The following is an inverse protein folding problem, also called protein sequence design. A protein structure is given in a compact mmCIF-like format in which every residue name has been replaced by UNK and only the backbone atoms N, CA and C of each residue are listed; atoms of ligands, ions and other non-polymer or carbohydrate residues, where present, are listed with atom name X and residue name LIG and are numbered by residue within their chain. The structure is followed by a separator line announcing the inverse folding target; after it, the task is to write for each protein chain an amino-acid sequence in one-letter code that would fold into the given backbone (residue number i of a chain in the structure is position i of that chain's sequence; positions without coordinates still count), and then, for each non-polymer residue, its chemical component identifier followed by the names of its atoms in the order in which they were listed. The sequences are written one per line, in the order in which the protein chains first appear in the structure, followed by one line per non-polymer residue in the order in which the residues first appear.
data_IF_315234182795
#
_entry.id   IF_315234182795
#
_cell.length_a   1.000
_cell.length_b   1.000
_cell.length_c   1.000
_cell.angle_alpha   90.00
_cell.angle_beta   90.00
_cell.angle_gamma   90.00
#
_symmetry.space_group_name_H-M   'P 1'
#
loop_
_entity.id
_entity.type
_entity.pdbx_description
1 polymer ?
#
# COMPACT_ATOMS: atom_id res chain seq x y z
N UNK A 1 -11.49 -48.06 -23.36
CA UNK A 1 -9.55 -47.40 -23.41
C UNK A 1 -9.38 -45.93 -23.83
N UNK A 2 -9.73 -45.76 -24.78
CA UNK A 2 -9.07 -44.38 -25.63
C UNK A 2 -10.11 -43.44 -25.15
N UNK A 3 -11.38 -43.36 -24.89
CA UNK A 3 -12.22 -42.55 -24.82
C UNK A 3 -12.07 -41.93 -23.20
N UNK A 4 -11.18 -42.59 -22.22
CA UNK A 4 -11.74 -42.62 -20.77
C UNK A 4 -10.04 -41.49 -21.13
N UNK A 5 -8.46 -41.86 -21.50
CA UNK A 5 -7.95 -40.82 -21.69
C UNK A 5 -8.12 -39.42 -23.08
N UNK A 6 -9.03 -39.48 -23.32
CA UNK A 6 -9.51 -38.23 -23.98
C UNK A 6 -9.81 -37.31 -23.04
N UNK A 7 -11.00 -37.97 -22.19
CA UNK A 7 -11.37 -37.41 -21.23
C UNK A 7 -10.80 -36.74 -20.33
N UNK A 8 -9.79 -37.63 -19.80
CA UNK A 8 -9.23 -36.94 -18.65
C UNK A 8 -8.11 -36.19 -19.44
N UNK A 9 -7.11 -36.35 -20.86
CA UNK A 9 -6.81 -35.25 -21.31
C UNK A 9 -7.82 -33.74 -21.18
N UNK A 10 -8.93 -33.91 -21.58
CA UNK A 10 -9.83 -32.60 -21.84
C UNK A 10 -10.36 -32.03 -20.19
N UNK A 11 -10.16 -32.99 -19.53
CA UNK A 11 -10.34 -32.57 -17.79
C UNK A 11 -8.89 -31.65 -17.06
N UNK A 12 -7.61 -31.95 -17.49
CA UNK A 12 -6.60 -31.91 -17.05
C UNK A 12 -6.58 -30.21 -18.08
N UNK A 13 -6.48 -30.12 -19.08
CA UNK A 13 -6.42 -28.96 -19.83
C UNK A 13 -7.26 -27.90 -19.82
N UNK A 14 -8.18 -28.29 -19.06
CA UNK A 14 -9.39 -27.20 -18.73
C UNK A 14 -9.11 -26.50 -17.09
N UNK A 15 -8.63 -27.75 -16.33
CA UNK A 15 -7.90 -27.38 -14.68
C UNK A 15 -6.83 -26.28 -15.22
N UNK A 16 -6.11 -27.03 -16.10
CA UNK A 16 -4.70 -26.20 -16.22
C UNK A 16 -4.99 -24.35 -16.49
N UNK A 17 -5.48 -24.49 -17.51
CA UNK A 17 -6.69 -23.07 -17.94
C UNK A 17 -7.26 -22.36 -17.15
N UNK A 18 -8.07 -22.91 -16.23
CA UNK A 18 -8.53 -22.00 -14.29
C UNK A 18 -7.46 -21.53 -13.88
N UNK A 19 -6.61 -22.44 -13.59
CA UNK A 19 -5.37 -22.01 -12.43
C UNK A 19 -4.69 -21.13 -12.85
N UNK A 20 -4.39 -21.19 -14.07
CA UNK A 20 -3.30 -19.59 -14.90
C UNK A 20 -4.67 -18.62 -14.86
N UNK A 21 -5.54 -18.59 -15.09
CA UNK A 21 -6.06 -17.10 -14.85
C UNK A 21 -6.58 -16.86 -13.92
N UNK A 22 -6.82 -17.84 -12.78
CA UNK A 22 -6.54 -16.90 -11.49
C UNK A 22 -5.33 -16.42 -11.02
N UNK A 23 -4.05 -17.23 -11.47
CA UNK A 23 -2.84 -16.82 -10.58
C UNK A 23 -2.46 -15.71 -11.64
N UNK A 24 -3.09 -15.53 -12.80
CA UNK A 24 -2.37 -14.30 -13.24
C UNK A 24 -3.27 -13.18 -12.49
N UNK A 25 -4.42 -12.97 -12.49
CA UNK A 25 -5.82 -12.40 -11.37
C UNK A 25 -4.85 -12.34 -10.05
N UNK A 26 -4.34 -12.87 -9.46
CA UNK A 26 -3.80 -12.53 -8.18
C UNK A 26 -2.69 -11.97 -8.06
N UNK A 27 -1.93 -12.62 -9.16
CA UNK A 27 -0.32 -11.96 -10.02
C UNK A 27 -0.15 -10.42 -9.82
N UNK A 28 -1.28 -10.06 -10.74
CA UNK A 28 -1.85 -8.55 -10.97
C UNK A 28 -2.55 -7.60 -10.26
N UNK A 29 -3.44 -8.23 -8.89
CA UNK A 29 -3.79 -7.82 -7.44
C UNK A 29 -2.66 -7.33 -6.95
N UNK A 30 -1.24 -8.26 -6.87
CA UNK A 30 -0.42 -7.97 -5.67
C UNK A 30 0.52 -7.07 -6.55
N UNK A 31 0.73 -7.09 -7.74
CA UNK A 31 1.61 -6.21 -8.36
C UNK A 31 0.72 -4.55 -8.02
N UNK A 32 -0.60 -4.26 -8.16
CA UNK A 32 -0.99 -2.86 -7.60
C UNK A 32 -1.08 -3.22 -6.22
N UNK A 33 -1.19 -3.45 -5.40
CA UNK A 33 -0.81 -3.47 -4.30
C UNK A 33 0.61 -3.33 -3.24
N UNK A 34 1.40 -3.85 -4.10
CA UNK A 34 2.68 -3.62 -4.11
C UNK A 34 2.86 -2.03 -4.31
N UNK A 35 2.70 -1.28 -5.12
CA UNK A 35 2.76 -0.41 -6.38
C UNK A 35 1.90 0.74 -5.15
N UNK A 36 1.29 0.67 -4.73
CA UNK A 36 0.76 1.35 -3.80
C UNK A 36 1.18 1.27 -2.20
N UNK A 37 1.99 0.37 -2.21
CA UNK A 37 2.26 0.31 -0.74
C UNK A 37 4.30 1.04 -1.47
N UNK A 38 4.81 1.28 -2.17
CA UNK A 38 5.74 1.94 -2.71
C UNK A 38 5.45 3.51 -2.92
N UNK A 39 4.23 3.97 -3.30
CA UNK A 39 4.11 5.13 -3.61
C UNK A 39 3.54 5.66 -2.24
N UNK A 40 2.87 5.06 -1.43
CA UNK A 40 3.09 5.40 0.30
C UNK A 40 3.86 5.48 0.99
N UNK A 41 4.76 5.06 0.93
CA UNK A 41 6.41 5.04 1.76
C UNK A 41 6.94 5.94 0.91
N UNK A 42 6.79 6.33 -0.24
CA UNK A 42 7.23 7.57 -0.62
C UNK A 42 6.64 9.31 -0.07
N UNK A 43 5.77 8.55 -0.01
CA UNK A 43 5.37 9.72 0.47
C UNK A 43 5.10 10.04 1.98
N UNK A 44 5.45 8.77 2.85
CA UNK A 44 5.11 9.25 4.11
C UNK A 44 6.90 9.41 4.30
N UNK A 45 8.11 9.01 3.61
CA UNK A 45 9.37 9.29 3.97
C UNK A 45 9.52 11.36 3.36
N UNK A 46 8.73 11.47 2.07
CA UNK A 46 8.76 12.95 2.36
C UNK A 46 8.16 13.79 3.11
N UNK A 47 7.47 13.42 3.72
CA UNK A 47 6.72 14.13 5.07
C UNK A 47 7.51 14.25 5.95
N UNK A 48 8.23 12.79 6.69
CA UNK A 48 8.91 12.50 7.61
C UNK A 48 10.33 13.77 7.62
N UNK A 49 11.13 13.92 6.03
CA UNK A 49 11.80 14.82 5.96
C UNK A 49 11.36 15.94 6.33
N UNK A 50 9.88 16.44 5.59
CA UNK A 50 9.67 17.75 5.92
C UNK A 50 9.12 18.38 7.99
N UNK A 51 8.57 17.17 8.15
CA UNK A 51 8.54 17.29 9.35
C UNK A 51 9.49 17.66 10.41
N UNK A 52 10.87 16.27 9.94
CA UNK A 52 12.03 16.91 10.60
C UNK A 52 12.96 18.32 10.34
N UNK A 53 13.00 18.38 9.28
CA UNK A 53 12.93 20.12 8.93
C UNK A 53 12.41 20.85 9.71
N UNK A 54 11.14 20.87 9.76
CA UNK A 54 10.30 21.94 10.45
C UNK A 54 10.47 21.69 12.11
N UNK A 55 11.07 20.79 12.82
CA UNK A 55 11.40 20.34 14.35
C UNK A 55 12.70 21.21 14.45
N UNK A 56 13.60 20.76 13.05
CA UNK A 56 15.28 21.29 13.38
C UNK A 56 14.87 22.65 13.50
N UNK A 57 13.68 23.41 12.45
CA UNK A 57 14.01 25.05 12.46
C UNK A 57 13.08 25.34 13.91
N UNK A 58 12.54 24.78 14.80
CA UNK A 58 12.14 25.20 16.12
C UNK A 58 12.89 25.33 17.18
N UNK A 59 13.63 24.04 17.01
CA UNK A 59 14.73 23.96 18.14
C UNK A 59 16.07 24.46 17.83
N UNK A 60 16.49 25.33 16.48
CA UNK A 60 16.99 26.46 16.01
C UNK A 60 17.10 27.54 16.44
N UNK A 61 15.04 28.41 16.28
CA UNK A 61 15.13 29.66 16.18
C UNK A 61 14.22 29.87 16.98
N UNK A 62 13.81 29.30 18.15
CA UNK A 62 12.72 28.89 19.25
C UNK A 62 11.41 29.51 18.46
N UNK A 63 11.30 29.64 17.39
CA UNK A 63 9.88 29.91 16.68
C UNK A 63 9.43 28.65 15.86
N UNK A 64 7.82 28.94 16.00
CA UNK A 64 7.00 28.15 15.29
C UNK A 64 6.72 28.73 13.62
N UNK A 65 6.84 27.92 12.32
CA UNK A 65 6.92 28.26 11.57
C UNK A 65 5.55 29.22 11.22
N UNK A 66 4.96 29.52 10.46
CA UNK A 66 3.68 29.92 10.11
C UNK A 66 3.00 29.34 9.76
N UNK A 67 3.37 28.45 8.89
CA UNK A 67 2.65 26.74 8.43
C UNK A 67 1.43 25.72 9.32
N UNK A 68 2.36 26.20 10.72
CA UNK A 68 2.23 25.18 11.62
C UNK A 68 0.36 25.35 12.16
N UNK A 69 -0.48 24.97 12.09
CA UNK A 69 -2.13 24.85 12.39
C UNK A 69 -1.70 24.27 13.55
N UNK A 70 -1.69 24.84 14.91
CA UNK A 70 -2.02 23.88 16.35
C UNK A 70 -3.78 23.68 16.40
N UNK A 71 -4.19 22.44 15.90
CA UNK A 71 -5.58 21.69 15.88
C UNK A 71 -5.05 20.99 17.30
N UNK A 72 -4.84 21.69 18.06
CA UNK A 72 -5.14 21.00 19.58
C UNK A 72 -6.05 20.33 19.75
N UNK A 73 -6.39 18.92 19.86
CA UNK A 73 -8.12 18.55 20.41
C UNK A 73 -8.19 19.44 21.83
N UNK A 74 -9.42 20.30 21.79
CA UNK A 74 -9.97 20.75 23.14
C UNK A 74 -9.64 19.80 23.88
N UNK A 75 -8.65 19.89 25.04
CA UNK A 75 -8.60 19.54 26.25
C UNK A 75 -9.87 20.35 27.05
N UNK A 76 -11.11 20.19 26.33
CA UNK A 76 -12.02 20.18 27.68
C UNK A 76 -12.10 19.49 28.70
N UNK A 77 -11.16 18.55 29.09
CA UNK A 77 -11.44 17.62 30.21
C UNK A 77 -10.30 17.99 31.44
N UNK A 78 -11.11 19.53 31.99
CA UNK A 78 -10.84 20.25 32.81
C UNK A 78 -12.55 21.11 33.13
N UNK A 79 -13.34 21.09 34.01
CA UNK A 79 -13.70 20.23 35.79
C UNK A 79 -15.00 18.94 35.32
#
# INVERSE_FOLDING_TARGET
MWYVFYNQAKAERMKSRAQEKYTNKLASTRRIAEEKRAKAEVNLNEQAVKTSEKADYIRRTGHLPSSFSFKLPSTSWCW
#
